data_IF_024162982100
#
_entry.id   IF_024162982100
#
_cell.length_a   1.000
_cell.length_b   1.000
_cell.length_c   1.000
_cell.angle_alpha   90.00
_cell.angle_beta   90.00
_cell.angle_gamma   90.00
#
_symmetry.space_group_name_H-M   'P 1'
#
loop_
_entity.id
_entity.type
_entity.pdbx_description
1 polymer ?
#
# COMPACT_ATOMS: atom_id res chain seq x y z
N UNK A 1 42.57 4.32 -70.41
CA UNK A 1 42.14 5.51 -69.64
C UNK A 1 41.90 4.95 -68.22
N UNK A 2 42.80 5.13 -67.38
CA UNK A 2 43.11 5.88 -66.61
C UNK A 2 42.00 6.57 -65.29
N UNK A 3 42.12 5.70 -64.04
CA UNK A 3 42.29 6.90 -63.09
C UNK A 3 42.83 6.46 -61.77
N UNK A 4 43.92 6.85 -61.46
CA UNK A 4 44.43 7.16 -59.78
C UNK A 4 44.02 7.65 -58.83
N UNK A 5 44.28 6.73 -57.48
CA UNK A 5 44.77 6.90 -56.00
C UNK A 5 44.81 6.04 -55.03
N UNK A 6 46.13 5.54 -54.96
CA UNK A 6 47.21 6.68 -54.20
C UNK A 6 47.10 6.32 -52.80
N UNK A 7 48.26 5.94 -52.07
CA UNK A 7 48.23 5.52 -50.64
C UNK A 7 48.74 6.57 -49.66
N UNK A 8 48.28 6.21 -48.52
CA UNK A 8 49.56 6.56 -47.23
C UNK A 8 49.00 6.92 -46.23
N UNK A 9 49.25 6.21 -44.83
CA UNK A 9 49.51 6.91 -43.68
C UNK A 9 49.44 5.97 -42.40
N UNK A 10 49.91 5.19 -42.15
CA UNK A 10 50.54 4.63 -40.09
C UNK A 10 51.66 5.42 -40.07
N UNK A 11 51.93 5.73 -38.56
CA UNK A 11 51.76 4.06 -37.36
C UNK A 11 51.37 5.03 -36.07
N UNK A 12 50.82 3.91 -34.89
CA UNK A 12 51.37 4.06 -34.04
C UNK A 12 50.63 4.89 -32.66
N UNK A 13 49.85 4.76 -31.60
CA UNK A 13 50.68 3.68 -30.34
C UNK A 13 49.54 3.72 -29.22
N UNK A 14 49.91 2.54 -28.30
CA UNK A 14 49.61 2.59 -26.75
C UNK A 14 48.25 2.22 -27.05
N UNK A 15 48.07 1.13 -26.70
CA UNK A 15 47.48 -0.12 -25.37
C UNK A 15 47.37 0.68 -24.06
N UNK A 16 45.73 0.08 -24.07
CA UNK A 16 45.16 -0.38 -22.63
C UNK A 16 44.02 -1.20 -22.72
N UNK A 17 43.92 -2.23 -23.07
CA UNK A 17 43.63 -3.23 -21.97
C UNK A 17 42.56 -2.84 -20.98
N UNK A 18 41.56 -2.93 -21.12
CA UNK A 18 40.34 -3.71 -19.70
C UNK A 18 39.46 -4.73 -20.38
N UNK A 19 39.61 -6.02 -19.63
CA UNK A 19 39.15 -7.06 -19.99
C UNK A 19 37.55 -6.91 -19.47
N UNK A 20 36.88 -7.95 -20.67
CA UNK A 20 35.45 -8.32 -19.35
C UNK A 20 35.29 -9.46 -18.54
N UNK A 21 34.79 -8.97 -17.66
CA UNK A 21 33.99 -10.57 -17.47
C UNK A 21 32.33 -10.39 -17.70
N UNK A 22 31.86 -11.07 -18.44
CA UNK A 22 30.56 -11.59 -18.52
C UNK A 22 30.52 -12.64 -17.23
N UNK A 23 29.63 -11.97 -16.32
CA UNK A 23 29.31 -12.17 -14.95
C UNK A 23 27.80 -12.62 -15.29
N UNK A 24 27.21 -13.70 -15.89
CA UNK A 24 25.34 -13.81 -15.81
C UNK A 24 24.94 -13.91 -14.42
N UNK A 25 24.61 -13.31 -14.14
CA UNK A 25 23.30 -13.06 -12.95
C UNK A 25 22.03 -13.95 -12.99
N UNK A 26 22.57 -15.08 -12.91
CA UNK A 26 21.48 -15.81 -12.58
C UNK A 26 20.27 -15.65 -11.23
N UNK A 27 19.27 -15.51 -12.10
CA UNK A 27 17.77 -15.33 -11.49
C UNK A 27 17.07 -16.28 -10.98
N UNK A 28 17.79 -16.91 -10.10
CA UNK A 28 17.40 -17.56 -9.05
C UNK A 28 17.61 -17.49 -7.13
N UNK A 29 18.60 -16.64 -7.16
CA UNK A 29 18.99 -15.82 -5.58
C UNK A 29 18.17 -14.95 -5.34
N UNK A 30 17.05 -14.33 -6.06
CA UNK A 30 16.26 -13.13 -5.58
C UNK A 30 14.76 -13.69 -4.61
N UNK A 31 14.48 -14.89 -4.56
CA UNK A 31 13.61 -15.88 -3.48
C UNK A 31 13.70 -16.37 -2.65
N UNK A 32 14.73 -15.53 -1.25
CA UNK A 32 15.06 -16.58 -0.36
C UNK A 32 15.40 -15.39 0.50
N UNK A 33 14.37 -14.04 0.46
CA UNK A 33 13.83 -13.35 1.86
C UNK A 33 12.37 -13.92 2.06
N UNK A 34 12.74 -14.90 3.44
CA UNK A 34 12.13 -14.54 4.27
C UNK A 34 11.59 -13.51 5.28
N UNK A 35 10.54 -13.31 4.88
CA UNK A 35 10.21 -11.85 5.98
C UNK A 35 9.92 -12.51 7.22
N UNK A 36 10.96 -12.93 8.52
CA UNK A 36 10.55 -13.15 9.74
C UNK A 36 9.95 -11.91 10.28
N UNK A 37 9.01 -12.47 11.25
CA UNK A 37 7.96 -11.69 11.49
C UNK A 37 8.55 -11.36 12.62
N UNK A 38 8.34 -9.74 12.90
CA UNK A 38 8.65 -8.73 14.04
C UNK A 38 8.23 -7.64 14.13
N UNK A 39 7.36 -7.90 14.78
CA UNK A 39 6.28 -6.73 15.30
C UNK A 39 6.67 -6.70 16.89
N UNK A 40 7.71 -7.19 17.35
CA UNK A 40 7.80 -6.40 18.68
C UNK A 40 9.32 -5.04 19.01
N UNK A 41 8.73 -4.24 19.96
CA UNK A 41 9.38 -3.11 20.14
C UNK A 41 9.25 -1.72 19.73
N UNK A 42 7.79 -1.17 20.54
CA UNK A 42 8.05 -0.03 21.04
C UNK A 42 9.07 0.11 21.90
N UNK A 43 10.30 1.12 21.02
CA UNK A 43 11.36 2.05 21.66
C UNK A 43 12.08 3.20 20.92
N UNK A 44 11.74 4.30 21.67
CA UNK A 44 12.17 5.28 21.04
C UNK A 44 11.94 6.62 20.72
N UNK A 45 11.49 7.65 21.06
CA UNK A 45 10.79 8.66 20.21
C UNK A 45 11.66 9.53 19.72
N UNK A 46 12.60 9.63 19.11
CA UNK A 46 12.95 10.65 18.30
C UNK A 46 12.76 11.74 17.47
N UNK A 47 12.14 12.73 18.37
CA UNK A 47 11.60 14.02 17.88
C UNK A 47 12.47 14.41 16.43
N UNK A 48 12.24 14.54 15.48
CA UNK A 48 12.34 15.46 14.85
C UNK A 48 11.20 16.38 14.07
N UNK A 49 11.77 17.75 14.56
CA UNK A 49 11.05 18.82 15.04
C UNK A 49 10.80 19.22 13.14
N UNK A 50 10.38 18.92 12.69
CA UNK A 50 9.47 19.66 10.99
C UNK A 50 8.27 20.88 11.43
N UNK A 51 9.34 21.94 11.88
CA UNK A 51 8.04 23.08 11.76
C UNK A 51 8.46 23.93 10.31
N UNK A 52 7.57 23.52 9.32
CA UNK A 52 6.51 25.12 8.60
C UNK A 52 5.81 24.32 7.82
N UNK A 53 4.85 24.34 7.93
CA UNK A 53 3.18 24.13 7.46
C UNK A 53 2.12 24.84 7.56
N UNK A 54 1.80 25.86 6.94
CA UNK A 54 1.02 26.89 7.55
C UNK A 54 -0.42 25.51 8.06
N UNK A 55 -0.74 25.65 9.48
CA UNK A 55 -1.72 24.76 10.18
C UNK A 55 -2.60 25.27 10.65
N UNK A 56 -3.93 25.12 10.25
CA UNK A 56 -4.70 24.98 11.52
C UNK A 56 -4.42 24.24 12.67
N UNK A 57 -4.74 26.26 13.73
CA UNK A 57 -4.21 25.16 14.91
C UNK A 57 -5.13 24.40 15.45
N UNK A 58 -5.30 22.90 15.38
CA UNK A 58 -5.84 21.59 16.33
C UNK A 58 -6.20 21.99 17.42
N UNK A 59 -7.11 22.35 17.90
CA UNK A 59 -7.38 22.50 19.21
C UNK A 59 -7.72 20.83 19.29
N UNK A 60 -6.92 20.49 20.61
CA UNK A 60 -6.87 18.78 20.97
C UNK A 60 -8.43 18.40 21.12
N UNK A 61 -9.14 17.77 20.94
CA UNK A 61 -10.64 17.30 20.97
C UNK A 61 -10.15 15.50 20.89
N UNK A 62 -10.18 14.74 21.94
CA UNK A 62 -10.07 13.62 22.06
C UNK A 62 -11.33 12.80 21.70
N UNK A 63 -12.75 13.70 21.99
CA UNK A 63 -14.04 12.96 21.31
C UNK A 63 -13.86 13.14 19.83
N UNK A 64 -13.59 13.90 18.92
CA UNK A 64 -13.80 14.12 17.58
C UNK A 64 -12.71 13.11 16.81
N UNK A 65 -11.15 13.04 17.60
CA UNK A 65 -10.24 12.05 17.42
C UNK A 65 -11.09 10.57 17.53
N UNK A 66 -11.78 9.93 18.77
CA UNK A 66 -11.90 9.42 18.74
C UNK A 66 -13.18 8.54 17.99
N UNK A 67 -14.38 9.35 17.33
CA UNK A 67 -14.93 9.58 16.61
C UNK A 67 -14.47 8.96 15.26
N UNK A 68 -13.40 9.93 14.86
CA UNK A 68 -12.34 9.47 13.52
C UNK A 68 -12.27 7.78 13.54
N UNK A 69 -11.25 7.49 14.52
CA UNK A 69 -10.71 6.24 14.78
C UNK A 69 -11.61 5.39 14.70
N UNK A 70 -13.09 5.59 15.32
CA UNK A 70 -14.11 4.61 15.23
C UNK A 70 -14.57 3.75 13.83
N UNK A 71 -14.98 5.39 13.02
CA UNK A 71 -15.17 4.99 11.31
C UNK A 71 -13.80 4.64 11.09
N UNK A 72 -13.02 4.64 11.20
CA UNK A 72 -11.66 3.59 10.59
C UNK A 72 -12.06 2.84 10.72
N UNK A 73 -11.78 2.06 12.11
CA UNK A 73 -12.18 0.73 12.60
C UNK A 73 -13.19 0.22 12.07
N UNK A 74 -14.67 0.42 11.98
CA UNK A 74 -15.41 0.36 11.28
C UNK A 74 -15.02 -0.29 9.67
N UNK A 75 -14.89 0.60 8.79
CA UNK A 75 -14.38 0.18 7.39
C UNK A 75 -13.21 -1.08 7.69
N UNK A 76 -11.95 -0.93 8.42
CA UNK A 76 -11.92 -2.41 8.91
C UNK A 76 -12.32 -3.48 8.85
N UNK A 77 -13.35 -3.58 9.72
CA UNK A 77 -14.14 -4.51 9.49
C UNK A 77 -14.88 -4.88 8.50
N UNK A 78 -15.01 -4.23 7.82
CA UNK A 78 -15.96 -4.08 6.35
C UNK A 78 -14.79 -5.06 5.33
N UNK A 79 -13.86 -4.79 5.34
CA UNK A 79 -12.77 -5.02 4.56
C UNK A 79 -11.64 -6.46 4.91
N UNK A 80 -11.73 -6.81 6.06
CA UNK A 80 -11.98 -8.04 6.55
C UNK A 80 -13.03 -8.84 6.19
N UNK A 81 -14.49 -8.53 6.28
CA UNK A 81 -15.23 -9.41 5.72
C UNK A 81 -15.06 -9.39 3.99
N UNK A 82 -14.70 -8.34 3.12
CA UNK A 82 -14.34 -8.17 2.38
C UNK A 82 -13.55 -9.33 1.30
N UNK A 83 -12.35 -9.70 2.45
CA UNK A 83 -11.37 -10.50 1.65
C UNK A 83 -11.87 -11.91 2.18
N UNK A 84 -12.71 -12.44 3.56
CA UNK A 84 -13.03 -13.67 3.61
C UNK A 84 -13.88 -14.05 2.17
N UNK A 85 -14.89 -13.07 1.63
CA UNK A 85 -15.91 -13.22 0.82
C UNK A 85 -15.28 -13.51 -0.54
N UNK A 86 -13.95 -12.97 -0.78
CA UNK A 86 -13.22 -12.57 -2.36
C UNK A 86 -12.75 -14.15 -2.05
N UNK A 87 -11.85 -14.93 -0.96
CA UNK A 87 -11.56 -15.95 -0.87
C UNK A 87 -12.08 -17.16 -1.49
N UNK A 88 -13.36 -17.21 -1.61
CA UNK A 88 -14.21 -18.40 -2.38
C UNK A 88 -13.59 -18.81 -4.15
N UNK A 89 -13.34 -17.09 -5.04
CA UNK A 89 -13.25 -17.54 -5.80
C UNK A 89 -11.81 -16.91 -6.52
N UNK A 90 -11.23 -17.05 -5.72
CA UNK A 90 -9.56 -16.93 -5.52
C UNK A 90 -8.97 -18.14 -5.95
N UNK A 91 -7.87 -18.22 -6.68
CA UNK A 91 -6.58 -19.22 -6.88
C UNK A 91 -6.29 -19.63 -5.36
N UNK A 92 -5.93 -20.80 -5.27
CA UNK A 92 -4.74 -21.22 -4.10
C UNK A 92 -3.27 -20.41 -3.33
N UNK A 93 -2.77 -19.71 -4.78
CA UNK A 93 -1.82 -18.52 -4.06
C UNK A 93 -2.42 -17.23 -3.73
N UNK A 94 -3.25 -16.88 -4.25
CA UNK A 94 -4.15 -15.32 -4.14
C UNK A 94 -4.64 -15.32 -2.85
N UNK A 95 -5.51 -16.78 -2.22
CA UNK A 95 -6.26 -16.98 -1.02
C UNK A 95 -4.82 -17.07 -0.17
N UNK A 96 -4.35 -17.53 -0.13
CA UNK A 96 -3.46 -17.09 0.45
C UNK A 96 -2.59 -15.55 1.21
N UNK A 97 -2.37 -14.73 -0.10
CA UNK A 97 -2.11 -13.24 -0.29
C UNK A 97 -3.39 -13.20 1.00
N UNK A 98 -4.54 -13.13 0.56
CA UNK A 98 -6.22 -12.91 1.19
C UNK A 98 -6.08 -13.07 2.09
N UNK A 99 -5.73 -14.04 3.02
CA UNK A 99 -5.57 -14.16 4.60
C UNK A 99 -4.83 -13.75 5.09
N UNK A 100 -2.73 -13.39 4.41
CA UNK A 100 -1.80 -12.52 5.21
C UNK A 100 -2.47 -11.37 5.59
N UNK A 101 -3.04 -10.74 4.41
CA UNK A 101 -3.30 -9.37 4.33
C UNK A 101 -4.80 -9.57 5.60
N UNK A 102 -5.52 -10.69 5.36
CA UNK A 102 -6.93 -10.04 6.55
C UNK A 102 -5.90 -10.42 7.91
N UNK A 103 -5.43 -11.08 7.98
CA UNK A 103 -4.40 -11.12 9.54
C UNK A 103 -4.14 -9.60 9.92
N UNK A 104 -3.39 -9.25 8.86
CA UNK A 104 -2.91 -7.59 9.37
C UNK A 104 -3.71 -6.68 9.53
N UNK A 105 -4.96 -6.73 8.82
CA UNK A 105 -6.04 -6.18 8.91
C UNK A 105 -6.99 -6.79 10.30
N UNK A 106 -6.67 -7.91 10.93
CA UNK A 106 -7.02 -8.32 12.43
C UNK A 106 -6.42 -7.36 13.42
N UNK A 107 -4.86 -7.76 13.14
CA UNK A 107 -3.89 -6.83 14.03
C UNK A 107 -4.18 -5.47 14.24
N UNK A 108 -4.42 -4.47 13.09
CA UNK A 108 -4.95 -3.53 12.91
C UNK A 108 -6.24 -2.97 13.72
N UNK A 109 -6.87 -4.03 13.06
CA UNK A 109 -8.48 -3.42 14.03
C UNK A 109 -8.24 -3.81 15.54
N UNK A 110 -7.46 -4.54 15.97
CA UNK A 110 -7.23 -4.47 17.62
C UNK A 110 -6.23 -2.75 18.31
N UNK A 111 -5.27 -2.51 17.26
CA UNK A 111 -4.61 -1.72 17.82
C UNK A 111 -5.41 -0.14 17.59
N UNK A 112 -6.27 0.00 16.68
CA UNK A 112 -7.53 0.89 16.69
C UNK A 112 -8.24 0.91 18.13
N UNK A 113 -8.98 -0.17 18.00
CA UNK A 113 -9.99 -0.66 19.39
C UNK A 113 -8.98 0.09 20.57
N UNK A 114 -7.70 -0.27 20.54
CA UNK A 114 -7.21 -0.06 22.35
C UNK A 114 -6.72 1.49 22.15
N UNK A 115 -6.45 2.38 20.57
CA UNK A 115 -6.49 3.48 20.67
C UNK A 115 -7.61 4.16 21.13
N UNK A 116 -9.04 3.92 20.68
CA UNK A 116 -10.67 4.14 21.35
C UNK A 116 -10.40 4.18 22.57
N UNK A 117 -10.26 2.73 22.80
CA UNK A 117 -10.12 3.02 24.48
C UNK A 117 -9.38 3.87 25.53
N UNK A 118 -7.96 4.21 24.50
CA UNK A 118 -7.41 4.95 25.51
C UNK A 118 -7.64 6.79 25.18
N UNK A 119 -8.76 6.82 24.36
CA UNK A 119 -8.99 8.05 24.57
C UNK A 119 -10.44 8.31 25.40
N UNK A 120 -11.10 6.97 26.21
CA UNK A 120 -12.03 7.05 26.99
C UNK A 120 -13.20 6.77 26.24
N UNK A 121 -13.08 6.17 25.02
CA UNK A 121 -14.44 6.01 24.43
C UNK A 121 -13.99 4.31 23.72
N UNK A 122 -15.62 3.83 24.08
CA UNK A 122 -15.76 2.15 23.76
C UNK A 122 -15.64 2.06 21.99
N UNK A 123 -14.69 0.94 21.68
CA UNK A 123 -14.45 1.08 20.46
C UNK A 123 -15.94 0.19 19.50
N UNK A 124 -16.36 0.61 18.72
CA UNK A 124 -17.30 -0.39 17.82
C UNK A 124 -17.05 -1.82 17.73
N UNK A 125 -18.20 -2.98 17.84
CA UNK A 125 -18.56 -3.93 17.34
C UNK A 125 -18.20 -4.03 15.71
N UNK A 126 -17.49 -5.13 15.29
CA UNK A 126 -17.87 -5.96 13.98
C UNK A 126 -19.30 -5.95 14.02
N UNK A 127 -20.11 -6.06 12.52
CA UNK A 127 -21.44 -6.65 12.56
C UNK A 127 -21.72 -7.93 12.51
N UNK A 128 -22.28 -8.75 12.50
CA UNK A 128 -22.67 -10.19 11.65
C UNK A 128 -22.36 -10.43 10.75
N UNK A 129 -21.79 -11.35 10.17
CA UNK A 129 -21.78 -11.28 8.80
C UNK A 129 -22.76 -11.11 7.96
N UNK A 130 -23.83 -11.78 8.10
CA UNK A 130 -24.94 -11.44 7.16
C UNK A 130 -25.41 -10.29 6.91
N UNK A 131 -25.28 -9.31 7.92
CA UNK A 131 -25.46 -7.97 7.77
C UNK A 131 -24.40 -7.55 7.17
N UNK A 132 -23.31 -7.76 6.77
CA UNK A 132 -22.08 -7.48 6.02
C UNK A 132 -21.86 -8.13 4.38
N UNK A 133 -23.14 -9.12 4.59
CA UNK A 133 -23.34 -9.82 3.10
C UNK A 133 -24.41 -9.33 2.28
N UNK A 134 -25.25 -8.64 2.94
CA UNK A 134 -26.30 -7.84 3.15
C UNK A 134 -26.01 -6.58 2.09
N UNK A 135 -24.92 -6.22 2.04
CA UNK A 135 -24.22 -4.59 1.49
C UNK A 135 -23.14 -4.90 0.68
N UNK A 136 -22.69 -6.48 0.43
CA UNK A 136 -21.91 -7.01 -0.57
C UNK A 136 -22.31 -7.15 -1.86
N UNK A 137 -21.51 -6.54 -3.65
CA UNK A 137 -22.16 -6.67 -4.24
C UNK A 137 -22.00 -8.64 -4.54
N UNK A 138 -23.11 -8.95 -5.61
CA UNK A 138 -23.11 -10.31 -6.21
C UNK A 138 -21.17 -10.48 -6.82
N UNK A 139 -20.74 -11.46 -6.08
CA UNK A 139 -19.45 -12.03 -6.49
C UNK A 139 -19.49 -13.30 -7.81
N UNK A 140 -19.22 -13.24 -8.69
CA UNK A 140 -19.85 -14.39 -9.86
C UNK A 140 -18.24 -15.01 -9.97
N UNK A 141 -17.47 -13.96 -9.99
CA UNK A 141 -15.52 -14.23 -10.53
C UNK A 141 -14.47 -13.90 -10.07
N UNK A 142 -13.26 -14.51 -10.25
CA UNK A 142 -12.70 -13.84 -9.81
C UNK A 142 -12.48 -12.49 -10.03
N UNK A 143 -12.31 -12.02 -11.11
CA UNK A 143 -12.47 -10.43 -11.64
C UNK A 143 -12.69 -9.48 -10.60
N UNK A 144 -14.37 -9.98 -10.29
CA UNK A 144 -15.35 -9.36 -9.35
C UNK A 144 -14.81 -9.81 -8.36
N UNK A 145 -13.96 -10.58 -7.18
CA UNK A 145 -13.44 -10.73 -6.18
C UNK A 145 -12.04 -9.65 -6.09
N UNK A 146 -11.63 -9.45 -6.92
CA UNK A 146 -10.14 -8.51 -6.93
C UNK A 146 -10.60 -6.94 -6.84
N UNK A 147 -11.86 -6.75 -7.80
CA UNK A 147 -12.25 -5.64 -7.92
C UNK A 147 -12.99 -5.35 -6.47
N UNK A 148 -13.19 -5.82 -6.30
CA UNK A 148 -14.22 -5.59 -5.10
C UNK A 148 -13.04 -5.13 -3.65
N UNK A 149 -11.66 -6.26 -3.71
CA UNK A 149 -10.69 -6.17 -2.30
C UNK A 149 -10.01 -4.92 -3.02
N UNK A 150 -9.86 -4.60 -3.98
CA UNK A 150 -9.00 -2.77 -4.85
C UNK A 150 -9.81 -1.92 -4.06
N UNK A 151 -11.50 -1.85 -4.47
CA UNK A 151 -12.69 -0.77 -4.06
C UNK A 151 -11.96 -0.80 -2.34
N UNK A 152 -12.35 -1.93 -1.68
CA UNK A 152 -11.88 -2.22 -0.45
C UNK A 152 -11.25 -1.17 0.18
N UNK A 153 -9.73 -1.16 -0.32
CA UNK A 153 -8.68 -0.99 0.29
C UNK A 153 -8.40 0.45 -0.13
N UNK A 154 -8.93 0.71 -1.49
CA UNK A 154 -8.89 2.29 -1.81
C UNK A 154 -10.03 3.02 -0.65
N UNK A 155 -11.44 2.45 0.06
CA UNK A 155 -12.22 2.87 1.20
C UNK A 155 -11.00 3.07 2.29
N UNK A 156 -9.91 2.01 2.20
CA UNK A 156 -9.40 2.53 3.94
C UNK A 156 -8.48 3.92 3.63
N UNK A 157 -7.92 3.49 2.61
CA UNK A 157 -6.53 4.49 2.30
C UNK A 157 -7.46 5.79 2.52
N UNK A 158 -8.56 6.34 1.24
CA UNK A 158 -9.22 7.27 1.80
C UNK A 158 -9.68 7.71 3.49
N UNK A 159 -10.11 6.25 3.79
CA UNK A 159 -10.60 6.89 5.14
C UNK A 159 -9.90 7.41 5.89
N UNK A 160 -8.97 6.90 5.99
CA UNK A 160 -7.22 6.95 7.06
C UNK A 160 -6.84 8.53 6.85
N UNK A 161 -6.66 8.69 5.66
CA UNK A 161 -6.50 10.24 5.02
C UNK A 161 -6.82 11.26 5.49
N UNK A 162 -8.32 11.01 5.47
CA UNK A 162 -9.49 12.12 6.01
C UNK A 162 -9.51 12.00 7.22
N UNK A 163 -9.15 10.72 8.35
CA UNK A 163 -9.01 10.85 9.42
C UNK A 163 -8.01 11.78 10.02
N UNK A 164 -6.95 11.60 9.43
CA UNK A 164 -5.18 12.28 9.62
C UNK A 164 -5.29 13.99 9.49
N UNK A 165 -6.21 13.91 8.09
CA UNK A 165 -6.28 15.29 8.20
C UNK A 165 -7.23 16.19 9.13
N UNK A 166 -7.74 15.30 10.08
CA UNK A 166 -8.79 15.93 11.04
C UNK A 166 -8.61 15.90 12.23
N UNK A 167 -7.83 14.64 12.31
CA UNK A 167 -7.50 14.63 14.60
C UNK A 167 -6.45 15.49 15.00
N UNK A 168 -6.98 16.07 15.90
CA UNK A 168 -6.04 16.84 16.80
C UNK A 168 -5.10 16.13 17.17
N UNK A 169 -5.07 15.45 17.40
CA UNK A 169 -3.90 14.95 17.99
C UNK A 169 -2.44 14.45 17.27
N UNK A 170 -1.69 15.20 17.84
CA UNK A 170 0.08 14.79 16.76
C UNK A 170 0.51 13.60 16.85
N UNK A 171 0.52 12.94 18.05
CA UNK A 171 0.89 11.52 18.05
C UNK A 171 0.05 10.73 17.72
N UNK A 172 -1.25 10.46 17.17
CA UNK A 172 -2.12 9.73 15.97
C UNK A 172 -2.20 9.98 14.94
N UNK A 173 -1.68 11.11 14.57
CA UNK A 173 -1.43 10.75 12.74
C UNK A 173 -0.32 10.06 12.18
N UNK A 174 1.10 10.14 12.96
CA UNK A 174 1.86 9.21 12.59
C UNK A 174 1.36 7.78 12.12
N UNK A 175 0.31 7.32 13.15
CA UNK A 175 -0.11 6.01 13.28
C UNK A 175 -0.89 5.75 11.94
N UNK A 176 -1.76 6.90 12.09
CA UNK A 176 -2.99 6.87 10.71
C UNK A 176 -2.59 6.96 9.56
N UNK A 177 -1.13 7.43 9.60
CA UNK A 177 -0.35 7.67 7.91
C UNK A 177 -0.11 6.24 7.30
N UNK A 178 0.71 6.15 8.51
CA UNK A 178 0.96 4.53 8.55
C UNK A 178 0.22 3.26 8.02
N UNK A 179 -0.88 3.54 8.74
CA UNK A 179 -2.03 2.45 8.42
C UNK A 179 -2.47 2.92 6.82
N UNK A 180 -2.81 3.85 6.41
CA UNK A 180 -3.03 4.40 4.70
C UNK A 180 -1.95 3.91 4.44
N UNK A 181 -0.72 3.94 4.32
CA UNK A 181 0.71 3.76 3.60
C UNK A 181 0.49 1.60 3.83
N UNK A 182 0.07 1.16 4.70
CA UNK A 182 0.23 -0.08 4.60
C UNK A 182 -1.30 -0.78 3.44
N UNK A 183 -2.57 -0.06 3.38
CA UNK A 183 -3.55 -0.23 2.92
C UNK A 183 -3.19 -0.12 1.60
N UNK A 184 -2.35 1.26 1.32
CA UNK A 184 -2.31 1.67 -0.52
C UNK A 184 -1.47 0.55 -0.67
N UNK A 185 -0.06 -0.04 -0.18
CA UNK A 185 0.62 -1.32 -0.45
C UNK A 185 -0.46 -2.84 -0.64
N UNK A 186 -1.75 -2.79 -0.23
CA UNK A 186 -2.00 -4.04 -0.32
C UNK A 186 -2.79 -3.40 -1.72
N UNK A 187 -3.27 -2.77 -1.68
CA UNK A 187 -4.05 -1.81 -2.64
C UNK A 187 -2.89 -2.04 -4.09
N UNK A 188 -2.02 -1.99 -4.19
CA UNK A 188 -1.26 -2.23 -5.41
C UNK A 188 -1.08 -3.46 -5.56
N UNK A 189 -0.90 -4.20 -4.47
CA UNK A 189 -0.53 -5.64 -4.86
C UNK A 189 -1.38 -6.53 -5.27
N UNK A 190 -3.15 -6.02 -5.31
CA UNK A 190 -4.23 -6.45 -5.80
C UNK A 190 -4.12 -5.92 -7.39
N UNK A 191 -3.55 -4.84 -7.57
CA UNK A 191 -3.92 -4.26 -9.04
C UNK A 191 -2.42 -4.88 -9.59
N UNK A 192 -2.01 -5.34 -8.98
CA UNK A 192 -0.49 -6.24 -9.90
C UNK A 192 -1.60 -8.02 -10.32
N UNK A 193 -2.03 -8.09 -8.86
CA UNK A 193 -2.74 -9.50 -9.30
C UNK A 193 -3.99 -9.65 -10.85
N UNK A 194 -4.69 -8.40 -10.93
CA UNK A 194 -5.24 -7.90 -11.54
C UNK A 194 -4.75 -8.08 -13.61
N UNK A 195 -3.52 -7.56 -13.21
CA UNK A 195 -2.43 -6.95 -14.40
C UNK A 195 -2.51 -6.10 -14.60
N UNK A 196 -2.95 -4.74 -13.49
CA UNK A 196 -2.68 -3.47 -13.94
C UNK A 196 -1.49 -3.07 -14.12
N UNK A 197 -0.74 -1.91 -14.63
CA UNK A 197 0.01 -1.47 -14.85
C UNK A 197 0.17 -0.16 -14.35
N UNK A 198 1.09 0.63 -14.21
CA UNK A 198 1.01 1.96 -13.38
C UNK A 198 1.09 2.97 -15.16
N UNK A 199 0.22 3.78 -14.80
CA UNK A 199 -0.32 4.77 -16.03
C UNK A 199 1.45 4.97 -16.74
N UNK A 200 1.43 5.04 -17.89
CA UNK A 200 2.60 5.68 -18.51
C UNK A 200 3.18 7.33 -18.61
N UNK A 201 1.55 8.03 -18.23
CA UNK A 201 1.54 9.35 -18.30
C UNK A 201 0.88 9.80 -17.37
N UNK A 202 1.34 10.67 -16.85
CA UNK A 202 0.62 11.24 -15.87
C UNK A 202 -0.67 11.84 -16.00
N UNK A 203 -1.19 12.50 -17.15
CA UNK A 203 -2.42 13.03 -17.75
C UNK A 203 -3.07 12.08 -18.01
N UNK A 204 -3.79 11.07 -17.83
CA UNK A 204 -4.67 9.74 -18.52
C UNK A 204 -6.08 10.28 -18.34
N UNK A 205 -6.74 11.78 -18.03
CA UNK A 205 -7.65 12.06 -17.70
C UNK A 205 -7.91 13.46 -18.27
N UNK A 206 -8.32 13.77 -19.30
CA UNK A 206 -8.93 15.04 -20.29
C UNK A 206 -8.59 14.58 -21.72
N UNK A 207 -8.83 15.35 -22.48
CA UNK A 207 -9.10 15.45 -24.04
C UNK A 207 -7.23 15.75 -24.23
N UNK A 208 -6.61 15.55 -25.24
CA UNK A 208 -5.29 16.07 -25.44
C UNK A 208 -5.53 17.22 -26.05
N UNK A 209 -4.72 18.15 -25.93
CA UNK A 209 -5.10 19.25 -26.95
C UNK A 209 -4.43 19.16 -28.43
N UNK A 210 -5.38 18.98 -29.40
CA UNK A 210 -4.83 18.63 -30.49
C UNK A 210 -4.50 20.17 -30.96
#
# INVERSE_FOLDING_TARGET
MQSTAQASGAPAEAAASLAAPTSGLRRRDLLRGALPGSLAGLAALGLVPLTAGCGTRFVRDPRADAALLAQALEVVYQVRHAYLRAAALLSARERALAASIRAQEAEQAAQLGELIKRLGRRPPRPLLAAEYDAQLPVLANREDALRLLRDAEDLEVRTHLLAFARISAPELRSGILRLAYAHAAHGMLIASLRGERAPERAFVTGRPRS
#
